data_IF_414531378426
#
_entry.id   IF_414531378426
#
_cell.length_a   1.000
_cell.length_b   1.000
_cell.length_c   1.000
_cell.angle_alpha   90.00
_cell.angle_beta   90.00
_cell.angle_gamma   90.00
#
_symmetry.space_group_name_H-M   'P 1'
#
loop_
_entity.id
_entity.type
_entity.pdbx_description
1 polymer ?
#
# COMPACT_ATOMS: atom_id res chain seq x y z
N UNK A 1 13.32 -0.51 -42.99
CA UNK A 1 13.29 0.92 -41.91
C UNK A 1 12.22 1.52 -42.52
N UNK A 2 11.26 1.52 -41.68
CA UNK A 2 10.44 3.10 -41.50
C UNK A 2 9.94 2.53 -39.52
N UNK A 3 10.44 4.11 -38.92
CA UNK A 3 10.46 4.30 -37.39
C UNK A 3 9.13 4.93 -37.48
N UNK A 4 8.25 4.44 -36.78
CA UNK A 4 7.70 5.91 -35.34
C UNK A 4 6.41 5.32 -35.21
N UNK A 5 6.52 5.04 -33.25
CA UNK A 5 5.51 5.92 -32.31
C UNK A 5 4.05 6.25 -33.08
N UNK A 6 3.26 5.16 -31.96
CA UNK A 6 1.77 5.41 -31.44
C UNK A 6 2.09 4.73 -30.28
N UNK A 7 2.17 5.07 -29.01
CA UNK A 7 1.35 5.80 -27.91
C UNK A 7 -0.09 6.13 -28.53
N UNK A 8 -1.14 5.78 -27.42
CA UNK A 8 -2.20 5.50 -27.17
C UNK A 8 -3.01 4.52 -27.53
N UNK A 9 -2.63 3.75 -27.05
CA UNK A 9 -4.14 2.60 -26.35
C UNK A 9 -4.24 2.81 -25.02
N UNK A 10 -5.08 3.85 -24.54
CA UNK A 10 -5.83 4.39 -23.75
C UNK A 10 -6.78 3.19 -23.63
N UNK A 11 -6.46 1.74 -22.92
CA UNK A 11 -7.37 1.11 -22.25
C UNK A 11 -8.23 1.28 -21.32
N UNK A 12 -9.62 2.02 -21.77
CA UNK A 12 -10.17 2.36 -20.26
C UNK A 12 -10.84 1.55 -19.39
N UNK A 13 -10.58 0.58 -19.04
CA UNK A 13 -10.56 -0.92 -18.47
C UNK A 13 -9.87 -1.23 -17.47
N UNK A 14 -9.06 -0.86 -16.64
CA UNK A 14 -7.95 -1.67 -15.47
C UNK A 14 -9.13 -1.08 -13.97
N UNK A 15 -9.43 -1.68 -13.49
CA UNK A 15 -9.15 -1.52 -11.74
C UNK A 15 -7.78 -2.08 -11.19
N UNK A 16 -6.60 -1.53 -12.43
CA UNK A 16 -5.28 -1.56 -11.57
C UNK A 16 -4.73 -0.51 -11.58
N UNK A 17 -4.79 -0.41 -10.17
CA UNK A 17 -4.12 0.83 -9.54
C UNK A 17 -2.75 0.60 -9.92
N UNK A 18 -2.45 1.99 -10.89
CA UNK A 18 -1.04 2.04 -11.54
C UNK A 18 0.15 2.67 -10.55
N UNK A 19 0.59 0.86 -9.38
CA UNK A 19 1.41 1.24 -8.45
C UNK A 19 2.45 2.06 -8.96
N UNK A 20 3.30 1.67 -9.87
CA UNK A 20 4.04 2.89 -10.49
C UNK A 20 4.50 4.17 -10.33
N UNK A 21 2.29 4.85 -10.20
CA UNK A 21 2.65 6.18 -10.48
C UNK A 21 2.66 6.65 -8.79
N UNK A 22 2.50 5.82 -7.85
CA UNK A 22 2.45 5.87 -6.62
C UNK A 22 3.60 5.86 -5.82
N UNK A 23 4.88 6.37 -6.40
CA UNK A 23 5.89 6.42 -5.68
C UNK A 23 6.07 7.84 -5.83
N UNK A 24 6.20 8.53 -4.19
CA UNK A 24 6.50 10.24 -4.36
C UNK A 24 4.92 10.55 -3.74
N UNK A 25 3.73 9.70 -3.95
CA UNK A 25 2.23 10.44 -3.56
C UNK A 25 2.30 10.26 -1.82
N UNK A 26 1.13 10.76 -1.52
CA UNK A 26 0.88 10.57 -0.14
C UNK A 26 0.16 9.00 0.23
N UNK A 27 0.58 8.23 1.35
CA UNK A 27 -0.24 7.55 2.46
C UNK A 27 -0.86 7.97 3.30
N UNK A 28 -2.02 7.75 3.58
CA UNK A 28 -2.95 8.05 4.63
C UNK A 28 -4.01 7.09 5.26
N UNK A 29 -4.48 6.87 5.88
CA UNK A 29 -5.55 6.13 6.71
C UNK A 29 -7.09 6.72 6.39
N UNK A 30 -7.56 5.72 5.69
CA UNK A 30 -8.81 5.95 5.19
C UNK A 30 -9.67 6.17 5.77
N UNK A 31 -9.91 6.33 7.61
CA UNK A 31 -10.79 6.33 8.51
C UNK A 31 -10.66 7.80 9.07
N UNK A 32 -9.39 8.21 9.45
CA UNK A 32 -9.28 9.55 9.82
C UNK A 32 -8.87 10.82 9.31
N UNK A 33 -7.95 10.17 7.74
CA UNK A 33 -6.95 10.48 6.86
C UNK A 33 -5.81 10.52 7.89
N UNK A 34 -5.51 9.64 8.43
CA UNK A 34 -4.23 10.02 9.23
C UNK A 34 -2.92 9.51 8.51
N UNK A 35 -1.59 10.40 8.54
CA UNK A 35 -0.82 10.47 7.86
C UNK A 35 0.30 9.41 7.99
N UNK A 36 0.41 9.07 6.98
CA UNK A 36 1.10 7.38 7.17
C UNK A 36 2.56 7.86 6.17
N UNK A 37 2.88 8.91 5.73
CA UNK A 37 3.99 9.27 5.12
C UNK A 37 3.52 9.80 3.61
N UNK A 38 4.86 9.18 2.82
CA UNK A 38 5.11 9.40 1.26
C UNK A 38 5.63 8.08 1.15
N UNK A 39 5.16 7.82 0.18
CA UNK A 39 5.09 6.16 -0.74
C UNK A 39 6.75 6.24 -1.57
N UNK A 40 7.23 5.46 -0.75
CA UNK A 40 9.26 5.51 -1.19
C UNK A 40 9.04 4.52 -2.33
N UNK A 41 8.39 2.99 -1.78
CA UNK A 41 8.90 2.11 -3.01
C UNK A 41 7.51 0.91 -2.78
N UNK A 42 7.26 0.39 -4.27
CA UNK A 42 6.02 -0.72 -4.09
C UNK A 42 7.42 -1.59 -4.15
N UNK A 43 6.82 -2.71 -2.81
CA UNK A 43 7.44 -3.97 -3.00
C UNK A 43 6.23 -4.93 -3.81
N UNK A 44 6.37 -6.37 -3.60
CA UNK A 44 5.49 -7.42 -4.13
C UNK A 44 4.48 -7.00 -3.66
N UNK A 45 4.27 -7.36 -2.20
CA UNK A 45 2.99 -7.27 -1.44
C UNK A 45 2.80 -6.42 -0.26
N UNK A 46 3.77 -5.56 -0.18
CA UNK A 46 3.84 -4.05 0.46
C UNK A 46 3.92 -3.05 -0.23
N UNK A 47 4.00 -1.81 0.75
CA UNK A 47 4.20 -0.19 0.23
C UNK A 47 4.93 0.46 1.26
N UNK A 48 6.54 0.79 1.09
CA UNK A 48 7.21 0.96 1.71
C UNK A 48 6.85 2.61 1.97
N UNK A 49 6.59 3.70 3.34
CA UNK A 49 6.30 4.88 3.49
C UNK A 49 7.18 5.49 4.25
N UNK A 50 7.63 6.56 3.93
CA UNK A 50 8.56 7.30 5.45
C UNK A 50 7.65 8.75 5.24
N UNK A 51 7.52 8.63 6.90
CA UNK A 51 7.12 9.54 7.88
C UNK A 51 8.07 10.33 8.34
N UNK A 52 8.11 11.82 8.47
CA UNK A 52 8.94 12.42 9.48
C UNK A 52 10.22 13.00 8.63
N UNK A 53 10.19 14.68 9.14
CA UNK A 53 11.51 15.13 8.50
C UNK A 53 12.89 15.17 9.07
N UNK A 54 13.14 14.71 10.41
CA UNK A 54 13.59 14.88 11.53
C UNK A 54 14.50 13.37 11.53
N UNK A 55 13.59 12.82 12.17
CA UNK A 55 13.07 11.60 12.25
C UNK A 55 12.42 10.43 11.17
N UNK A 56 12.85 10.16 10.30
CA UNK A 56 12.31 8.96 9.16
C UNK A 56 11.85 8.00 9.65
N UNK A 57 10.52 7.50 10.32
CA UNK A 57 10.22 6.39 10.18
C UNK A 57 9.36 5.68 8.95
N UNK A 58 9.93 4.64 8.94
CA UNK A 58 9.96 3.82 7.68
C UNK A 58 8.73 2.28 8.05
N UNK A 59 7.60 2.44 7.28
CA UNK A 59 6.60 1.70 7.30
C UNK A 59 6.57 0.91 5.79
N UNK A 60 6.02 -0.86 6.87
CA UNK A 60 5.88 -1.52 5.75
C UNK A 60 4.53 -1.52 5.76
N UNK A 61 3.68 -1.03 4.49
CA UNK A 61 2.31 -1.45 4.79
C UNK A 61 1.60 -2.18 3.77
N UNK A 62 0.86 -3.42 4.46
CA UNK A 62 0.39 -4.26 3.40
C UNK A 62 -0.44 -3.95 1.85
N UNK A 63 -0.58 -4.09 0.79
CA UNK A 63 -1.17 -3.83 -0.41
C UNK A 63 -2.66 -4.36 0.35
N UNK A 64 -2.72 -5.42 0.74
CA UNK A 64 -4.42 -6.16 1.11
C UNK A 64 -4.97 -5.19 1.71
N UNK A 65 -4.20 -3.84 2.27
CA UNK A 65 -4.85 -2.90 3.62
C UNK A 65 -5.20 -1.51 2.74
N UNK A 66 -4.77 -1.36 1.30
CA UNK A 66 -5.21 -0.67 0.78
C UNK A 66 -6.87 -0.44 0.01
N UNK A 67 -7.61 0.41 0.61
CA UNK A 67 -8.66 0.71 0.31
C UNK A 67 -9.04 1.49 -1.07
N UNK A 68 -7.76 2.39 -1.39
CA UNK A 68 -8.08 2.75 -2.86
C UNK A 68 -7.11 3.90 -3.38
N UNK A 69 -7.01 4.35 -4.47
CA UNK A 69 -6.39 5.46 -5.18
C UNK A 69 -6.88 6.42 -5.66
N UNK A 70 -6.86 7.88 -5.29
CA UNK A 70 -7.81 8.81 -5.79
C UNK A 70 -6.71 9.84 -6.83
N UNK A 71 -5.61 9.33 -7.32
CA UNK A 71 -4.78 10.54 -7.84
C UNK A 71 -3.50 10.92 -7.25
N UNK A 72 -4.06 11.44 -5.98
CA UNK A 72 -3.07 12.05 -5.03
C UNK A 72 -2.42 11.16 -4.07
N UNK A 73 -3.18 10.59 -3.27
CA UNK A 73 -3.23 10.04 -2.00
C UNK A 73 -3.95 8.10 -2.03
N UNK A 74 -2.64 7.71 -1.83
CA UNK A 74 -2.96 5.82 -1.14
C UNK A 74 -3.24 5.80 -0.19
N UNK A 75 -5.12 5.25 0.02
CA UNK A 75 -5.42 5.12 1.38
C UNK A 75 -5.63 3.65 1.57
N UNK A 76 -5.67 3.62 2.98
CA UNK A 76 -5.11 2.30 3.49
C UNK A 76 -5.89 2.21 5.02
N UNK A 77 -6.57 0.84 4.93
CA UNK A 77 -7.69 0.85 6.20
C UNK A 77 -6.99 0.34 7.06
N UNK A 78 -6.12 1.78 7.57
CA UNK A 78 -5.57 0.91 9.20
C UNK A 78 -5.17 2.62 9.55
N UNK A 79 -5.41 2.62 11.21
CA UNK A 79 -4.78 3.81 11.79
C UNK A 79 -3.25 4.39 11.40
N UNK A 80 -3.33 5.50 11.88
CA UNK A 80 -1.61 5.75 12.69
C UNK A 80 -0.87 4.91 13.74
N UNK A 81 -1.39 4.67 14.96
CA UNK A 81 -1.49 3.93 15.69
C UNK A 81 -1.10 2.49 15.27
N UNK A 82 -1.70 1.86 14.72
CA UNK A 82 -1.51 0.07 14.27
C UNK A 82 -0.52 0.38 13.19
N UNK A 83 -0.46 1.51 12.35
CA UNK A 83 0.81 1.48 11.54
C UNK A 83 2.21 1.97 12.33
N UNK A 84 2.24 2.59 13.60
CA UNK A 84 3.71 2.65 14.41
C UNK A 84 3.77 1.26 15.17
N UNK A 85 2.90 0.66 15.75
CA UNK A 85 2.71 -0.74 16.29
C UNK A 85 3.37 -1.44 15.66
N UNK A 86 2.78 -2.07 14.31
CA UNK A 86 2.85 -3.17 13.79
C UNK A 86 3.79 -3.05 12.52
N UNK A 87 3.75 -2.22 12.06
CA UNK A 87 4.57 -1.76 10.58
C UNK A 87 5.57 -0.60 10.34
N UNK A 88 5.92 -0.22 11.40
CA UNK A 88 7.24 0.62 11.80
C UNK A 88 8.31 -0.40 11.53
N UNK A 89 9.30 -0.48 10.42
CA UNK A 89 10.24 -0.90 11.19
C UNK A 89 11.88 -0.32 10.36
N UNK A 90 12.09 -0.60 11.50
CA UNK A 90 14.24 0.03 10.67
C UNK A 90 14.58 -0.43 9.73
N UNK A 91 14.47 -1.57 9.28
CA UNK A 91 14.63 -2.40 8.17
C UNK A 91 13.64 -3.27 7.52
N UNK A 92 13.99 -3.89 6.51
CA UNK A 92 12.52 -4.66 5.34
C UNK A 92 12.80 -6.13 6.02
N UNK A 93 11.79 -6.48 6.33
CA UNK A 93 11.08 -7.34 7.22
C UNK A 93 11.73 -8.64 6.21
N UNK A 94 12.61 -10.07 6.86
CA UNK A 94 12.73 -11.02 6.43
C UNK A 94 11.49 -12.17 5.49
N UNK A 95 11.88 -12.51 4.64
CA UNK A 95 11.07 -13.25 4.05
C UNK A 95 10.83 -14.26 5.17
N UNK A 96 9.21 -14.59 5.15
CA UNK A 96 8.28 -15.09 6.08
C UNK A 96 7.55 -14.66 7.03
N UNK A 97 8.62 -13.42 7.66
CA UNK A 97 7.61 -12.98 8.65
C UNK A 97 6.05 -12.06 8.83
N UNK A 98 6.16 -11.86 7.44
CA UNK A 98 4.76 -11.77 6.46
C UNK A 98 3.01 -12.55 6.60
N UNK A 99 3.94 -14.01 6.58
CA UNK A 99 2.78 -14.92 6.67
C UNK A 99 1.53 -14.54 7.52
N UNK A 100 2.20 -14.19 8.93
CA UNK A 100 1.48 -13.95 10.41
C UNK A 100 0.09 -12.88 9.43
N UNK A 101 0.09 -11.77 8.94
CA UNK A 101 -0.50 -11.03 8.39
C UNK A 101 -1.42 -11.68 7.30
N UNK A 102 -1.16 -12.50 6.41
CA UNK A 102 -1.81 -13.64 5.51
C UNK A 102 -2.80 -14.18 6.62
N UNK A 103 -2.51 -14.66 7.45
CA UNK A 103 -2.94 -15.71 8.91
C UNK A 103 -4.14 -14.57 9.60
N UNK A 104 -3.23 -13.20 9.79
CA UNK A 104 -4.65 -12.65 10.56
C UNK A 104 -5.67 -12.11 10.04
N UNK A 105 -5.20 -11.85 8.76
CA UNK A 105 -6.59 -11.17 7.58
C UNK A 105 -7.68 -12.31 7.24
N UNK A 106 -7.42 -13.23 7.09
CA UNK A 106 -8.04 -14.68 7.11
C UNK A 106 -8.85 -14.82 8.13
N UNK A 107 -8.58 -14.41 9.24
CA UNK A 107 -9.51 -14.74 10.56
C UNK A 107 -10.87 -13.72 10.55
N UNK A 108 -10.57 -12.81 9.73
CA UNK A 108 -12.25 -11.71 9.49
C UNK A 108 -13.07 -11.73 8.35
N UNK A 109 -12.68 -12.89 7.56
CA UNK A 109 -13.70 -12.91 6.27
C UNK A 109 -13.75 -14.55 5.64
N UNK A 110 -13.88 -15.18 6.31
CA UNK A 110 -14.46 -16.56 6.36
C UNK A 110 -15.86 -16.79 7.59
N UNK A 111 -16.90 -16.27 7.62
CA UNK A 111 -17.88 -16.85 7.54
C UNK A 111 -18.77 -17.34 6.40
N UNK A 112 -18.64 -17.78 5.84
CA UNK A 112 -18.96 -18.93 4.70
C UNK A 112 -20.57 -19.89 5.25
N UNK A 113 -21.75 -19.50 5.43
CA UNK A 113 -22.72 -19.98 5.67
C UNK A 113 -22.91 -21.43 5.99
N UNK A 114 -22.91 -22.21 6.42
CA UNK A 114 -23.44 -23.38 6.65
C UNK A 114 -24.52 -23.60 7.63
N UNK A 115 -26.25 -23.20 7.04
CA UNK A 115 -27.14 -24.36 7.87
C UNK A 115 -28.21 -23.53 6.14
#
# INVERSE_FOLDING_TARGET
MSNSNNKDNFDWKDNSIEWKEIVKKEARGYEKGDDLGEVQEIGLEFVVTERGRLKKNKFYLPKHLVKGYDGETLWFNITEEDAEDNFKKDRPPKEGEYSRYKSASVTQQHTETLS
#
